data_IF_481515961557
#
_entry.id   IF_481515961557
#
_cell.length_a   1.000
_cell.length_b   1.000
_cell.length_c   1.000
_cell.angle_alpha   90.00
_cell.angle_beta   90.00
_cell.angle_gamma   90.00
#
_symmetry.space_group_name_H-M   'P 1'
#
loop_
_entity.id
_entity.type
_entity.pdbx_description
1 polymer ?
#
# COMPACT_ATOMS: atom_id res chain seq x y z
N UNK A 1 20.96 7.24 4.80
CA UNK A 1 21.04 5.65 5.88
C UNK A 1 19.68 5.55 6.30
N UNK A 2 18.73 4.23 5.35
CA UNK A 2 17.21 3.83 5.84
C UNK A 2 17.37 2.80 6.95
N UNK A 3 16.64 3.60 8.13
CA UNK A 3 16.74 3.01 9.29
C UNK A 3 16.17 1.17 9.50
N UNK A 4 16.49 0.85 8.27
CA UNK A 4 15.85 -0.75 7.85
C UNK A 4 16.83 -1.15 9.26
N UNK A 5 15.69 -2.61 9.82
CA UNK A 5 15.85 -3.60 10.99
C UNK A 5 17.25 -4.10 10.88
N UNK A 6 17.77 -4.41 9.31
CA UNK A 6 18.42 -5.27 8.47
C UNK A 6 19.37 -4.32 7.33
N UNK A 7 20.44 -4.44 7.43
CA UNK A 7 21.52 -3.86 6.28
C UNK A 7 21.26 -4.60 5.11
N UNK A 8 21.38 -3.70 3.87
CA UNK A 8 21.05 -4.51 3.06
C UNK A 8 23.06 -5.38 2.29
N UNK A 9 23.73 -4.60 2.93
CA UNK A 9 25.30 -4.52 2.86
C UNK A 9 25.73 -5.97 3.84
N UNK A 10 25.03 -6.17 5.28
CA UNK A 10 24.93 -7.25 6.23
C UNK A 10 24.41 -8.67 6.14
N UNK A 11 22.96 -8.52 4.94
CA UNK A 11 21.94 -9.66 5.11
C UNK A 11 20.83 -9.37 3.90
N UNK A 12 21.01 -10.33 3.14
CA UNK A 12 20.00 -10.57 2.24
C UNK A 12 18.46 -10.56 2.57
N UNK A 13 17.43 -10.31 1.92
CA UNK A 13 16.65 -10.09 2.54
C UNK A 13 16.01 -11.39 3.06
N UNK A 14 16.07 -12.56 2.36
CA UNK A 14 15.61 -14.15 3.52
C UNK A 14 16.16 -13.96 4.45
N UNK A 15 17.94 -13.83 4.76
CA UNK A 15 18.01 -13.98 5.90
C UNK A 15 17.86 -12.86 6.73
N UNK A 16 17.23 -11.93 6.25
CA UNK A 16 16.98 -10.64 7.34
C UNK A 16 15.54 -11.59 7.88
N UNK A 17 14.78 -11.93 7.21
CA UNK A 17 13.37 -12.24 7.70
C UNK A 17 13.49 -13.41 8.64
N UNK A 18 14.78 -14.66 8.15
CA UNK A 18 14.78 -15.67 9.02
C UNK A 18 15.23 -15.28 10.46
N UNK A 19 15.56 -14.46 10.98
CA UNK A 19 15.66 -13.84 11.88
C UNK A 19 14.55 -13.44 12.51
N UNK A 20 13.60 -13.14 12.18
CA UNK A 20 11.93 -13.33 12.66
C UNK A 20 10.69 -14.07 12.84
N UNK A 21 10.41 -14.13 14.26
CA UNK A 21 10.00 -12.84 14.87
C UNK A 21 11.27 -13.02 15.92
N UNK A 22 11.65 -11.92 16.77
CA UNK A 22 12.46 -11.52 17.33
C UNK A 22 11.72 -12.41 19.32
N UNK A 23 12.87 -12.79 19.86
CA UNK A 23 12.72 -13.22 21.51
C UNK A 23 11.93 -12.33 22.03
N UNK A 24 10.85 -13.00 22.48
CA UNK A 24 9.91 -11.85 22.83
C UNK A 24 9.89 -10.86 24.36
N UNK A 25 11.18 -11.42 25.10
CA UNK A 25 11.48 -11.00 26.18
C UNK A 25 12.07 -9.55 25.44
N UNK A 26 12.41 -8.76 24.32
CA UNK A 26 12.65 -7.66 24.15
C UNK A 26 11.97 -6.92 23.15
N UNK A 27 10.64 -7.57 22.74
CA UNK A 27 9.53 -7.14 21.82
C UNK A 27 8.29 -6.20 22.63
N UNK A 28 8.12 -7.05 23.48
CA UNK A 28 6.62 -6.67 24.20
C UNK A 28 6.93 -5.39 25.35
N UNK A 29 8.00 -5.22 25.22
CA UNK A 29 7.98 -3.96 26.36
C UNK A 29 8.46 -3.06 25.84
N UNK A 30 7.82 -1.94 26.24
CA UNK A 30 8.19 -0.34 25.59
C UNK A 30 9.22 0.23 27.06
N UNK A 31 10.45 1.11 26.30
CA UNK A 31 10.85 2.26 27.40
C UNK A 31 11.08 2.98 27.54
N UNK A 32 10.83 4.63 28.35
CA UNK A 32 10.68 6.26 27.80
C UNK A 32 12.20 6.26 27.43
N UNK A 33 11.84 6.88 26.24
CA UNK A 33 13.15 7.77 25.69
C UNK A 33 13.79 8.64 26.57
N UNK A 34 15.14 8.74 26.72
CA UNK A 34 16.03 9.42 28.18
C UNK A 34 15.86 10.95 27.87
N UNK A 35 15.95 11.12 26.61
CA UNK A 35 15.51 12.78 26.37
C UNK A 35 14.06 13.33 26.61
N UNK A 36 13.12 12.06 26.36
CA UNK A 36 11.40 12.66 26.94
C UNK A 36 11.36 13.19 28.31
N UNK A 37 10.86 13.90 28.45
CA UNK A 37 10.23 15.23 29.30
C UNK A 37 8.50 14.62 29.70
N UNK A 38 8.25 14.31 30.79
CA UNK A 38 6.51 14.30 30.86
C UNK A 38 6.25 15.57 31.46
N UNK A 39 4.98 16.09 30.33
CA UNK A 39 4.78 17.14 31.16
C UNK A 39 3.40 16.68 31.79
N UNK A 40 2.47 17.62 32.35
CA UNK A 40 1.19 17.85 33.12
C UNK A 40 -0.04 17.39 32.24
N UNK A 41 -0.19 17.02 30.57
CA UNK A 41 -1.00 16.81 29.87
C UNK A 41 -0.50 16.01 29.31
N UNK A 42 1.16 15.50 28.76
CA UNK A 42 1.23 14.19 28.13
C UNK A 42 2.31 13.48 28.44
N UNK A 43 2.51 11.95 28.14
CA UNK A 43 3.42 10.94 29.06
C UNK A 43 4.48 11.23 28.41
N UNK A 44 5.84 10.58 28.56
CA UNK A 44 6.91 10.31 28.22
C UNK A 44 6.74 9.72 26.22
N UNK A 45 7.38 9.68 25.41
CA UNK A 45 8.23 9.56 24.37
C UNK A 45 8.51 7.91 24.81
N UNK A 46 7.25 7.06 24.71
CA UNK A 46 7.85 5.09 24.69
C UNK A 46 8.45 4.73 23.25
N UNK A 47 9.30 3.85 23.40
CA UNK A 47 9.82 3.18 22.34
C UNK A 47 10.44 1.52 22.70
N UNK A 48 10.20 1.08 21.83
CA UNK A 48 9.87 -0.44 22.25
C UNK A 48 11.95 -0.99 22.72
N UNK A 49 11.56 -1.17 23.21
CA UNK A 49 12.98 -1.83 24.72
C UNK A 49 14.09 -2.72 23.96
N UNK A 50 13.37 -3.21 22.44
CA UNK A 50 14.95 -3.99 21.44
C UNK A 50 15.21 -3.03 20.48
N UNK A 51 14.75 -1.86 20.65
CA UNK A 51 15.52 -0.52 19.58
C UNK A 51 14.81 0.79 20.78
N UNK A 52 15.96 0.83 21.61
CA UNK A 52 15.13 1.76 22.58
C UNK A 52 16.09 3.43 21.75
N UNK A 53 17.25 3.32 21.04
CA UNK A 53 18.13 4.34 20.03
C UNK A 53 17.22 4.90 18.79
N UNK A 54 16.46 4.26 18.28
CA UNK A 54 16.22 4.66 16.99
C UNK A 54 14.80 4.05 16.29
N UNK A 55 14.33 4.67 15.34
CA UNK A 55 12.82 4.09 15.13
C UNK A 55 13.11 2.84 14.00
N UNK A 56 12.39 1.97 13.74
CA UNK A 56 12.51 0.78 12.18
C UNK A 56 11.73 1.64 11.35
N UNK A 57 12.08 1.60 10.29
CA UNK A 57 11.26 1.93 9.18
C UNK A 57 10.46 0.76 8.40
N UNK A 58 11.43 0.02 8.14
CA UNK A 58 11.40 -1.54 7.47
C UNK A 58 12.14 -2.21 7.70
N UNK A 59 11.89 -3.77 7.54
CA UNK A 59 12.93 -4.86 7.96
C UNK A 59 14.08 -4.42 6.81
N UNK A 60 14.02 -4.42 5.56
CA UNK A 60 15.00 -4.65 4.61
C UNK A 60 15.23 -3.68 3.45
N UNK A 61 15.98 -3.02 3.26
CA UNK A 61 15.88 -2.28 2.13
C UNK A 61 15.06 -2.28 0.90
N UNK A 62 15.44 -3.77 0.69
CA UNK A 62 14.34 -4.57 -0.50
C UNK A 62 13.16 -4.84 0.05
N UNK A 63 12.23 -4.47 0.93
CA UNK A 63 11.19 -4.67 1.76
C UNK A 63 10.59 -3.56 2.19
N UNK A 64 10.98 -2.53 1.41
CA UNK A 64 10.23 -0.70 2.00
C UNK A 64 9.37 -0.49 1.66
N UNK A 65 8.72 -1.35 0.32
CA UNK A 65 7.21 -0.57 0.03
C UNK A 65 6.49 -2.05 0.38
N UNK A 66 5.11 -1.64 -0.11
CA UNK A 66 4.04 -2.31 -0.29
C UNK A 66 4.13 -3.58 -1.43
N UNK A 67 4.61 -2.58 -3.04
CA UNK A 67 4.64 -3.74 -3.50
C UNK A 67 5.99 -4.26 -3.65
N UNK A 68 6.82 -4.43 -3.05
CA UNK A 68 8.26 -4.88 -2.52
C UNK A 68 8.00 -6.19 -1.89
N UNK A 69 7.39 -5.82 -0.62
CA UNK A 69 6.70 -7.06 0.10
C UNK A 69 5.51 -8.15 -0.52
N UNK A 70 5.21 -7.39 -1.45
CA UNK A 70 4.01 -8.38 -2.46
C UNK A 70 5.22 -9.60 -3.54
N UNK A 71 5.80 -8.36 -4.04
CA UNK A 71 6.55 -9.44 -5.43
C UNK A 71 7.69 -10.36 -4.84
N UNK A 72 8.26 -9.83 -3.22
CA UNK A 72 8.60 -11.26 -2.47
C UNK A 72 8.35 -12.23 -2.12
N UNK A 73 7.28 -11.89 -1.79
CA UNK A 73 5.87 -13.01 -1.41
C UNK A 73 5.33 -13.90 -2.20
N UNK A 74 5.64 -13.00 -3.82
CA UNK A 74 5.15 -13.60 -4.82
C UNK A 74 5.80 -14.41 -5.78
N UNK A 75 7.53 -14.02 -5.02
CA UNK A 75 8.96 -14.77 -5.55
C UNK A 75 9.10 -16.24 -4.26
N UNK A 76 8.59 -16.47 -3.70
CA UNK A 76 8.72 -17.38 -2.26
C UNK A 76 7.88 -18.24 -3.04
N UNK A 77 6.34 -17.69 -2.90
CA UNK A 77 5.25 -18.61 -2.51
C UNK A 77 4.57 -18.44 -3.57
N UNK A 78 5.02 -18.73 -4.84
CA UNK A 78 4.58 -18.89 -6.47
C UNK A 78 2.88 -19.13 -6.40
N UNK A 79 3.31 -20.85 -5.79
CA UNK A 79 2.28 -21.94 -6.19
C UNK A 79 1.06 -21.92 -4.95
N UNK A 80 1.18 -21.25 -4.05
CA UNK A 80 0.15 -21.25 -2.61
C UNK A 80 -0.95 -20.36 -3.60
N UNK A 81 -1.69 -21.23 -2.62
CA UNK A 81 -2.72 -19.88 -2.92
C UNK A 81 -3.15 -18.98 -2.09
N UNK A 82 -3.26 -17.43 -2.45
CA UNK A 82 -3.27 -16.26 -2.35
C UNK A 82 -4.37 -15.53 -1.44
N UNK A 83 -5.60 -15.34 -2.56
CA UNK A 83 -6.48 -15.03 -2.77
C UNK A 83 -7.96 -15.27 -3.19
N UNK A 84 -8.74 -15.98 -2.34
CA UNK A 84 -9.69 -16.90 -2.03
C UNK A 84 -11.53 -15.70 -2.03
N UNK A 85 -12.11 -16.82 -2.95
CA UNK A 85 -13.62 -16.09 -2.93
C UNK A 85 -14.66 -17.06 -3.29
N UNK A 86 -15.72 -16.78 -2.81
CA UNK A 86 -17.18 -17.84 -3.02
C UNK A 86 -17.73 -17.37 -4.35
N UNK A 87 -17.41 -18.19 -5.44
CA UNK A 87 -17.98 -17.95 -6.43
C UNK A 87 -19.40 -17.86 -6.33
N UNK A 88 -20.11 -16.70 -7.50
CA UNK A 88 -21.77 -16.34 -7.31
C UNK A 88 -22.45 -16.13 -8.69
N UNK A 89 -23.41 -16.62 -8.60
CA UNK A 89 -24.08 -16.92 -9.86
C UNK A 89 -25.09 -15.47 -10.00
N UNK A 90 -24.92 -14.58 -10.60
CA UNK A 90 -25.62 -13.10 -11.18
C UNK A 90 -27.19 -13.60 -11.84
N UNK A 91 -27.34 -14.65 -12.30
CA UNK A 91 -28.33 -14.75 -13.01
C UNK A 91 -28.96 -15.78 -11.56
N UNK A 92 -28.77 -16.68 -11.06
CA UNK A 92 -29.66 -17.67 -10.10
C UNK A 92 -29.84 -16.81 -8.77
N UNK A 93 -28.72 -16.19 -8.86
CA UNK A 93 -28.37 -14.73 -7.28
C UNK A 93 -28.02 -15.91 -6.23
N UNK A 94 -27.19 -16.82 -6.64
CA UNK A 94 -26.78 -17.94 -5.16
C UNK A 94 -25.16 -17.88 -5.31
N UNK A 95 -24.78 -17.83 -3.96
CA UNK A 95 -23.46 -18.69 -4.15
C UNK A 95 -23.21 -19.52 -3.89
N UNK A 96 -22.20 -20.30 -4.92
CA UNK A 96 -21.64 -21.79 -4.61
C UNK A 96 -21.38 -22.38 -3.46
N UNK A 97 -21.28 -23.36 -2.86
CA UNK A 97 -21.54 -24.00 -1.81
C UNK A 97 -19.55 -24.81 -1.52
N UNK A 98 -18.83 -23.92 -2.35
CA UNK A 98 -17.50 -24.08 -2.29
C UNK A 98 -16.60 -22.51 -2.25
N UNK A 99 -15.70 -22.65 -1.95
CA UNK A 99 -14.25 -21.56 -2.47
C UNK A 99 -13.38 -22.01 -3.59
N UNK A 100 -13.47 -20.50 -4.63
CA UNK A 100 -11.50 -21.09 -5.34
C UNK A 100 -11.04 -20.13 -4.95
N UNK A 101 -9.64 -19.99 -5.41
CA UNK A 101 -8.55 -19.67 -5.18
C UNK A 101 -7.71 -19.02 -6.18
N UNK A 102 -6.80 -18.00 -5.98
CA UNK A 102 -5.67 -17.66 -6.79
C UNK A 102 -4.18 -18.20 -6.17
N UNK A 103 -3.50 -18.34 -6.79
CA UNK A 103 -2.30 -18.73 -6.21
C UNK A 103 -1.29 -17.33 -6.33
N UNK A 104 -0.39 -17.18 -5.42
CA UNK A 104 0.26 -15.75 -5.45
C UNK A 104 0.90 -15.63 -7.28
N UNK A 105 1.10 -15.81 -7.72
CA UNK A 105 1.98 -16.55 -9.10
C UNK A 105 0.69 -15.51 -10.24
N UNK A 106 -0.58 -16.25 -9.84
CA UNK A 106 -1.80 -15.74 -10.44
C UNK A 106 -2.33 -14.29 -10.40
N UNK A 107 -2.07 -14.00 -9.15
CA UNK A 107 -2.53 -12.45 -8.18
C UNK A 107 -1.57 -11.88 -8.87
N UNK A 108 0.08 -11.90 -8.88
CA UNK A 108 0.97 -11.04 -9.13
C UNK A 108 0.76 -10.73 -11.03
N UNK A 109 0.32 -11.82 -11.38
CA UNK A 109 0.10 -11.39 -13.21
C UNK A 109 -0.98 -10.90 -13.31
N UNK A 110 -2.26 -11.10 -12.66
CA UNK A 110 -3.06 -9.99 -13.08
C UNK A 110 -3.23 -8.86 -11.93
N UNK A 111 -2.26 -8.72 -11.23
CA UNK A 111 -2.09 -6.75 -10.83
C UNK A 111 -1.43 -6.42 -11.86
N UNK A 112 -0.22 -7.26 -12.40
CA UNK A 112 0.09 -6.30 -13.34
C UNK A 112 -0.77 -6.19 -14.82
N UNK A 113 -1.59 -6.94 -15.16
CA UNK A 113 -2.61 -7.32 -15.90
C UNK A 113 -3.58 -5.81 -16.07
N UNK A 114 -3.74 -5.64 -15.09
CA UNK A 114 -4.87 -4.82 -14.45
C UNK A 114 -4.40 -3.59 -14.52
N UNK A 115 -3.01 -2.53 -13.89
CA UNK A 115 -2.58 -1.67 -13.21
C UNK A 115 -2.02 -1.44 -15.07
N UNK A 116 -1.60 -1.89 -16.01
CA UNK A 116 -1.28 -1.66 -17.06
C UNK A 116 -2.29 -1.58 -17.91
N UNK A 117 -3.31 -2.21 -17.85
CA UNK A 117 -4.57 -1.86 -18.73
C UNK A 117 -5.52 -0.63 -18.20
N UNK A 118 -5.49 -0.04 -16.83
CA UNK A 118 -5.81 1.14 -16.41
C UNK A 118 -5.09 1.96 -17.26
N UNK A 119 -3.48 2.50 -16.47
CA UNK A 119 -2.80 3.43 -17.31
C UNK A 119 -3.29 3.38 -19.04
N UNK A 120 -3.41 2.19 -19.92
CA UNK A 120 -3.35 2.05 -21.17
C UNK A 120 -5.07 2.69 -21.30
N UNK A 121 -5.81 2.20 -20.70
CA UNK A 121 -7.51 2.80 -21.20
C UNK A 121 -7.29 4.42 -20.85
N UNK A 122 -6.69 4.92 -19.99
CA UNK A 122 -7.08 6.46 -19.70
C UNK A 122 -6.03 6.98 -20.57
N UNK A 123 -4.68 6.71 -21.54
CA UNK A 123 -4.04 7.21 -21.84
C UNK A 123 -4.46 7.18 -23.58
N UNK A 124 -5.31 5.95 -23.86
CA UNK A 124 -6.17 5.92 -24.93
C UNK A 124 -7.06 6.78 -24.83
N UNK A 125 -7.82 7.14 -23.74
CA UNK A 125 -9.21 7.90 -23.81
C UNK A 125 -9.75 8.97 -24.50
N UNK A 126 -10.77 9.28 -25.64
CA UNK A 126 -10.72 10.35 -26.87
C UNK A 126 -10.85 11.44 -26.22
N UNK A 127 -11.55 11.52 -24.51
CA UNK A 127 -12.28 12.67 -23.92
C UNK A 127 -11.10 13.38 -23.19
N UNK A 128 -9.59 13.02 -23.01
CA UNK A 128 -8.81 13.49 -22.44
C UNK A 128 -8.80 15.15 -22.99
N UNK A 129 -8.89 16.05 -22.45
CA UNK A 129 -8.48 17.60 -22.43
C UNK A 129 -7.12 17.52 -21.90
N UNK A 130 -6.30 18.00 -22.50
CA UNK A 130 -5.04 18.43 -22.33
C UNK A 130 -4.35 19.83 -21.51
N UNK A 131 -5.57 20.87 -21.63
CA UNK A 131 -5.79 21.93 -20.99
C UNK A 131 -6.18 21.50 -19.76
N UNK A 132 -6.62 20.73 -18.99
CA UNK A 132 -6.66 20.88 -17.66
C UNK A 132 -5.47 19.87 -16.86
N UNK A 133 -5.60 20.93 -16.02
CA UNK A 133 -3.72 20.47 -15.04
C UNK A 133 -4.40 19.29 -14.50
N UNK A 134 -5.55 18.25 -14.28
CA UNK A 134 -5.70 17.20 -13.61
C UNK A 134 -5.51 15.90 -14.58
N UNK A 135 -5.62 15.94 -16.00
CA UNK A 135 -5.47 15.45 -16.58
C UNK A 135 -4.19 15.24 -17.35
N UNK A 136 -3.38 16.33 -16.88
CA UNK A 136 -2.09 16.33 -17.57
C UNK A 136 -1.27 15.30 -16.46
N UNK A 137 -2.18 14.96 -15.28
CA UNK A 137 -1.55 14.05 -14.46
C UNK A 137 -0.80 12.44 -15.00
N UNK A 138 -2.39 12.66 -15.65
CA UNK A 138 -2.58 10.88 -16.52
C UNK A 138 -1.53 10.83 -17.43
N UNK A 139 -0.96 11.80 -18.29
CA UNK A 139 -0.25 11.89 -19.52
C UNK A 139 0.95 11.74 -18.62
N UNK A 140 1.36 12.27 -17.59
CA UNK A 140 2.89 12.59 -16.95
C UNK A 140 2.91 11.14 -16.22
N UNK A 141 2.20 10.66 -15.51
CA UNK A 141 1.98 9.78 -13.88
C UNK A 141 3.28 8.83 -14.81
N UNK A 142 3.78 8.11 -15.93
CA UNK A 142 4.71 7.21 -16.13
C UNK A 142 6.33 7.77 -15.75
N UNK A 143 5.90 9.38 -16.39
CA UNK A 143 7.71 9.89 -15.78
C UNK A 143 7.75 10.62 -14.65
N UNK A 144 6.83 11.17 -13.84
CA UNK A 144 6.72 11.49 -12.68
C UNK A 144 6.55 10.52 -11.57
N UNK A 145 5.88 9.56 -11.85
CA UNK A 145 5.42 8.50 -10.43
C UNK A 145 6.23 9.08 -9.15
N UNK A 146 7.42 8.83 -9.82
CA UNK A 146 8.78 8.71 -8.34
C UNK A 146 8.77 9.84 -7.48
N UNK A 147 8.39 11.21 -8.21
CA UNK A 147 8.39 12.29 -7.65
C UNK A 147 7.34 12.88 -7.02
N UNK A 148 5.96 12.25 -7.14
CA UNK A 148 4.79 12.69 -6.15
C UNK A 148 4.84 12.05 -4.54
N UNK A 149 4.41 12.70 -4.08
CA UNK A 149 3.61 12.47 -2.81
C UNK A 149 5.15 13.85 -2.07
N UNK A 150 4.38 14.51 -0.82
CA UNK A 150 5.68 15.68 0.36
C UNK A 150 5.21 14.95 1.43
N UNK A 151 6.32 15.67 2.22
CA UNK A 151 6.70 15.36 3.82
C UNK A 151 5.92 16.16 4.52
N UNK A 152 4.58 16.88 3.78
CA UNK A 152 4.08 18.33 5.05
C UNK A 152 2.93 17.16 5.02
N UNK A 153 2.39 17.94 6.61
CA UNK A 153 1.33 17.14 7.20
C UNK A 153 -0.26 17.98 6.78
N UNK A 154 -1.23 17.23 6.82
CA UNK A 154 -2.08 18.01 6.68
C UNK A 154 -2.16 19.30 7.19
N UNK A 155 -2.08 19.44 8.50
CA UNK A 155 -2.36 20.82 9.26
C UNK A 155 -1.14 21.96 8.69
N UNK A 156 -0.08 21.23 7.65
CA UNK A 156 0.66 22.34 7.19
C UNK A 156 0.25 22.36 5.24
N UNK A 157 -0.74 21.83 4.98
CA UNK A 157 -1.03 21.97 3.78
C UNK A 157 -1.80 23.11 3.25
N UNK A 158 -0.70 24.08 3.04
CA UNK A 158 -1.31 25.54 2.89
C UNK A 158 -1.20 25.55 0.90
N UNK A 159 -2.23 26.19 0.04
CA UNK A 159 -1.88 26.37 -1.25
C UNK A 159 -2.33 24.67 -2.04
N UNK A 160 -3.07 23.75 -1.50
CA UNK A 160 -3.56 22.50 -1.30
C UNK A 160 -1.83 21.88 -2.23
N UNK A 161 -1.24 22.17 -1.52
CA UNK A 161 0.80 21.79 -1.69
C UNK A 161 0.35 19.86 -1.78
N UNK A 162 -0.39 18.85 -0.79
CA UNK A 162 -0.64 17.77 -1.33
C UNK A 162 -1.09 17.31 -2.29
N UNK A 163 -2.46 17.68 -2.72
CA UNK A 163 -3.01 17.70 -3.58
C UNK A 163 -2.10 17.74 -5.29
N UNK A 164 -1.46 19.21 -4.94
CA UNK A 164 -0.55 19.31 -6.47
C UNK A 164 0.31 18.37 -6.79
N UNK A 165 0.95 17.69 -5.16
CA UNK A 165 1.73 17.05 -5.25
C UNK A 165 1.61 14.94 -5.91
N UNK A 166 0.41 15.42 -6.09
CA UNK A 166 -0.54 14.21 -6.03
C UNK A 166 -0.73 13.74 -7.59
N UNK A 167 -0.54 11.89 -8.02
CA UNK A 167 -0.83 11.79 -9.01
C UNK A 167 -2.22 11.66 -9.45
N UNK A 168 -3.17 11.56 -10.44
CA UNK A 168 -4.56 11.01 -10.52
C UNK A 168 -4.66 10.00 -9.75
N UNK A 169 -5.87 9.95 -9.28
CA UNK A 169 -6.69 9.11 -7.98
C UNK A 169 -7.68 8.07 -8.80
N UNK A 170 -7.35 6.96 -8.66
CA UNK A 170 -8.32 5.75 -8.46
C UNK A 170 -9.52 5.83 -7.79
N UNK A 171 -10.52 5.93 -7.83
CA UNK A 171 -11.66 6.08 -7.23
C UNK A 171 -12.30 4.99 -7.37
N UNK A 172 -12.60 3.74 -6.36
CA UNK A 172 -13.11 2.37 -6.57
C UNK A 172 -14.34 2.24 -5.66
N UNK A 173 -15.16 2.06 -6.26
CA UNK A 173 -16.82 1.43 -5.81
C UNK A 173 -17.27 0.49 -6.07
N UNK A 174 -16.72 -0.62 -5.05
CA UNK A 174 -17.36 -1.51 -4.68
C UNK A 174 -17.41 -2.40 -3.13
N UNK A 175 -18.15 -3.44 -3.30
CA UNK A 175 -18.32 -4.16 -1.55
C UNK A 175 -16.28 -4.71 -1.69
N UNK A 176 -16.42 -5.23 -0.77
CA UNK A 176 -15.40 -6.32 -0.01
C UNK A 176 -15.16 -7.56 -1.11
N UNK A 177 -14.25 -7.47 -1.62
CA UNK A 177 -14.41 -8.61 -2.90
C UNK A 177 -12.83 -8.64 -3.33
N UNK A 178 -13.02 -10.05 -4.07
CA UNK A 178 -11.08 -10.21 -4.92
C UNK A 178 -10.51 -8.94 -5.93
N UNK A 179 -11.64 -8.53 -6.24
CA UNK A 179 -11.69 -7.57 -7.44
C UNK A 179 -10.79 -6.85 -6.87
N UNK A 180 -11.84 -5.91 -5.83
CA UNK A 180 -10.95 -4.62 -4.71
C UNK A 180 -9.64 -4.88 -4.57
N UNK A 181 -9.14 -5.65 -4.13
CA UNK A 181 -8.15 -6.79 -3.33
C UNK A 181 -6.84 -6.56 -4.85
N UNK A 182 -7.39 -7.03 -5.88
CA UNK A 182 -6.18 -7.14 -7.33
C UNK A 182 -6.06 -5.47 -7.48
N UNK A 183 -7.69 -4.49 -7.34
CA UNK A 183 -7.25 -3.37 -7.91
C UNK A 183 -6.45 -2.77 -7.20
N UNK A 184 -5.87 -2.60 -5.59
CA UNK A 184 -5.36 -2.58 -4.75
C UNK A 184 -4.07 -2.57 -5.01
N UNK A 185 -4.00 -3.70 -4.95
CA UNK A 185 -2.28 -4.48 -5.22
C UNK A 185 -2.02 -3.97 -6.60
N UNK A 186 -2.69 -3.65 -7.61
CA UNK A 186 -2.59 -3.14 -8.99
C UNK A 186 -1.80 -1.76 -8.91
N UNK A 187 -2.95 -0.86 -8.05
CA UNK A 187 -2.46 0.77 -7.53
C UNK A 187 -0.92 1.13 -6.65
N UNK A 188 -0.82 -0.03 -6.03
CA UNK A 188 0.34 -0.21 -5.11
C UNK A 188 1.30 -0.23 -6.16
N UNK A 189 1.41 -1.43 -7.21
CA UNK A 189 2.32 -1.88 -7.66
C UNK A 189 2.85 -0.50 -9.16
N UNK A 190 1.55 0.04 -9.49
CA UNK A 190 1.95 1.68 -10.14
C UNK A 190 2.05 2.51 -9.74
N UNK A 191 2.23 2.53 -8.35
CA UNK A 191 2.47 4.21 -7.68
C UNK A 191 0.73 5.12 -7.96
N UNK A 192 -0.39 4.50 -8.26
CA UNK A 192 -1.56 4.90 -8.69
C UNK A 192 -2.07 4.96 -6.73
N UNK A 193 -2.45 6.22 -6.33
CA UNK A 193 -3.45 6.66 -5.40
C UNK A 193 -4.62 5.53 -5.59
N UNK A 194 -5.28 4.89 -4.37
CA UNK A 194 -6.83 4.68 -4.90
C UNK A 194 -7.35 5.29 -3.49
N UNK A 195 -8.76 5.37 -3.71
CA UNK A 195 -9.50 5.74 -2.81
C UNK A 195 -10.63 4.88 -2.70
N UNK A 196 -11.25 5.02 -1.39
CA UNK A 196 -12.67 3.71 -1.44
C UNK A 196 -13.91 4.50 -1.03
N UNK A 197 -15.13 4.58 -2.55
CA UNK A 197 -16.14 4.63 -1.98
C UNK A 197 -17.66 4.02 -1.75
N UNK A 198 -17.77 4.37 -0.89
CA UNK A 198 -19.08 3.74 -0.09
C UNK A 198 -20.70 4.47 -0.20
N UNK A 199 -21.47 3.30 -0.46
CA UNK A 199 -23.37 3.88 -0.67
C UNK A 199 -23.77 4.58 0.71
N UNK A 200 -23.24 4.39 2.21
CA UNK A 200 -23.40 4.99 3.24
C UNK A 200 -22.82 6.08 3.57
N UNK A 201 -21.93 7.06 2.10
CA UNK A 201 -21.46 8.17 2.87
C UNK A 201 -21.61 9.16 1.33
N UNK A 202 -23.32 9.25 1.07
CA UNK A 202 -23.99 9.88 0.09
C UNK A 202 -24.33 11.21 0.74
N UNK A 203 -25.35 11.95 -0.10
CA UNK A 203 -25.58 13.12 0.98
C UNK A 203 -26.86 13.03 1.43
N UNK A 204 -27.43 11.87 1.79
CA UNK A 204 -28.49 11.18 2.80
C UNK A 204 -27.38 10.49 3.66
N UNK A 205 -26.24 11.06 3.80
CA UNK A 205 -25.70 9.93 4.82
C UNK A 205 -25.33 10.65 6.41
N UNK A 206 -26.20 10.58 7.06
CA UNK A 206 -26.62 11.05 8.12
C UNK A 206 -25.46 10.79 9.59
#
# INVERSE_FOLDING_TARGET
MTDSLFSAEDFSKEVAVSYLPFKTKLVIDSIPVKSSTQTKTHSKIYRNRAFPKRIINNIHPELNTHHKLFENAAGLFKDRECLGWRPYDYHSKTSADHFESLTYGQVNEKKKRIGSGLIRSLLANPYKNNDLVAHKKILNHLRDWSHYGTPITQRQNTDCQIEKANSFILSIFATNRMEWILTDLACSSYSITNTALYDTLGPEAT
#
